data_IF_976447052318
#
_entry.id   IF_976447052318
#
_cell.length_a   1.000
_cell.length_b   1.000
_cell.length_c   1.000
_cell.angle_alpha   90.00
_cell.angle_beta   90.00
_cell.angle_gamma   90.00
#
_symmetry.space_group_name_H-M   'P 1'
#
loop_
_entity.id
_entity.type
_entity.pdbx_description
1 polymer ?
#
# COMPACT_ATOMS: atom_id res chain seq x y z
N UNK A 1 -28.49 -28.66 10.03
CA UNK A 1 -29.01 -28.01 9.09
C UNK A 1 -28.51 -27.04 8.82
N UNK A 2 -27.57 -27.09 7.49
CA UNK A 2 -27.28 -24.74 7.74
C UNK A 2 -28.03 -25.25 6.44
N UNK A 3 -28.95 -24.01 6.46
CA UNK A 3 -29.46 -23.46 5.62
C UNK A 3 -28.79 -22.90 4.11
N UNK A 4 -29.22 -23.04 3.38
CA UNK A 4 -28.53 -22.35 2.22
C UNK A 4 -28.55 -21.07 2.22
N UNK A 5 -27.49 -19.88 2.36
CA UNK A 5 -28.09 -18.22 1.93
C UNK A 5 -27.96 -17.82 0.94
N UNK A 6 -29.38 -17.52 0.66
CA UNK A 6 -28.96 -16.64 -0.71
C UNK A 6 -28.01 -16.19 -1.02
N UNK A 7 -27.18 -15.58 -2.46
CA UNK A 7 -26.23 -15.14 -2.57
C UNK A 7 -26.57 -13.69 -2.27
N UNK A 8 -27.84 -12.90 -2.30
CA UNK A 8 -27.72 -11.80 -2.35
C UNK A 8 -28.28 -11.32 -1.00
N UNK A 9 -28.10 -12.53 -0.20
CA UNK A 9 -28.57 -12.15 1.42
C UNK A 9 -26.98 -12.02 2.40
N UNK A 10 -26.22 -12.29 1.49
CA UNK A 10 -24.77 -12.51 2.13
C UNK A 10 -24.11 -11.45 2.87
N UNK A 11 -24.38 -10.10 2.37
CA UNK A 11 -23.86 -8.77 3.17
C UNK A 11 -24.62 -8.81 4.20
N UNK A 12 -25.59 -8.56 4.06
CA UNK A 12 -27.49 -8.32 5.45
C UNK A 12 -26.73 -9.29 6.54
N UNK A 13 -26.69 -10.61 6.40
CA UNK A 13 -26.23 -11.86 7.27
C UNK A 13 -24.82 -11.57 7.35
N UNK A 14 -24.14 -11.19 6.81
CA UNK A 14 -22.39 -10.84 7.79
C UNK A 14 -22.46 -9.70 8.79
N UNK A 15 -23.22 -8.42 8.01
CA UNK A 15 -23.55 -7.12 9.21
C UNK A 15 -24.20 -7.91 10.38
N UNK A 16 -24.84 -8.68 10.41
CA UNK A 16 -26.00 -8.99 11.68
C UNK A 16 -25.14 -10.41 12.32
N UNK A 17 -23.43 -10.69 12.02
CA UNK A 17 -23.40 -11.67 12.83
C UNK A 17 -21.87 -11.15 13.08
N UNK A 18 -21.53 -9.90 12.40
CA UNK A 18 -20.09 -9.55 13.06
C UNK A 18 -21.08 -8.59 13.98
N UNK A 19 -19.38 -8.72 15.41
CA UNK A 19 -19.63 -8.08 16.44
C UNK A 19 -18.67 -7.15 16.84
N UNK A 20 -18.63 -6.37 17.48
CA UNK A 20 -17.84 -5.19 17.92
C UNK A 20 -17.12 -4.15 17.14
N UNK A 21 -15.45 -4.33 16.95
CA UNK A 21 -14.72 -3.41 16.33
C UNK A 21 -15.14 -4.42 14.58
N UNK A 22 -15.33 -5.33 14.35
CA UNK A 22 -15.23 -5.86 13.17
C UNK A 22 -17.00 -5.31 12.62
N UNK A 23 -17.89 -5.51 13.24
CA UNK A 23 -19.18 -4.79 12.91
C UNK A 23 -19.07 -3.07 12.40
N UNK A 24 -18.09 -2.57 13.24
CA UNK A 24 -18.22 -1.05 12.71
C UNK A 24 -17.20 -0.66 11.46
N UNK A 25 -16.15 -2.03 10.91
CA UNK A 25 -15.68 -1.75 10.18
C UNK A 25 -16.20 -2.17 8.80
N UNK A 26 -16.92 -2.84 8.96
CA UNK A 26 -18.04 -3.53 7.46
C UNK A 26 -18.57 -2.90 7.45
N UNK A 27 -19.79 -1.87 8.80
CA UNK A 27 -20.18 -0.70 8.12
C UNK A 27 -19.91 0.70 7.47
N UNK A 28 -18.44 1.00 7.53
CA UNK A 28 -18.10 2.43 7.30
C UNK A 28 -16.68 2.04 5.87
N UNK A 29 -16.55 0.55 6.26
CA UNK A 29 -15.24 0.96 5.11
C UNK A 29 -15.69 -0.40 4.30
N UNK A 30 -15.34 -2.06 5.47
CA UNK A 30 -15.33 -3.19 4.87
C UNK A 30 -17.03 -3.47 3.51
N UNK A 31 -18.17 -2.88 3.61
CA UNK A 31 -19.01 -2.61 2.78
C UNK A 31 -18.59 -2.63 1.48
N UNK A 32 -18.00 -1.61 1.29
CA UNK A 32 -17.48 -1.04 -0.12
C UNK A 32 -16.31 -1.53 -0.61
N UNK A 33 -15.84 -2.87 -0.30
CA UNK A 33 -14.99 -4.07 -0.51
C UNK A 33 -15.66 -5.07 -1.19
N UNK A 34 -17.24 -4.84 -0.33
CA UNK A 34 -17.78 -5.81 -0.72
C UNK A 34 -18.95 -5.92 -2.12
N UNK A 35 -19.58 -4.70 -1.71
CA UNK A 35 -20.84 -4.09 -2.75
C UNK A 35 -20.86 -4.85 -4.65
N UNK A 36 -19.23 -4.73 -4.28
CA UNK A 36 -19.32 -4.96 -6.10
C UNK A 36 -18.94 -6.41 -6.60
N UNK A 37 -18.80 -7.25 -5.53
CA UNK A 37 -18.18 -8.58 -5.79
C UNK A 37 -18.40 -9.70 -5.37
N UNK A 38 -19.64 -9.74 -4.97
CA UNK A 38 -20.32 -11.11 -4.26
C UNK A 38 -21.71 -11.54 -4.54
N UNK A 39 -21.13 -12.21 -5.62
CA UNK A 39 -22.71 -12.82 -6.07
C UNK A 39 -22.48 -14.73 -5.35
N UNK A 40 -21.22 -14.87 -4.32
CA UNK A 40 -20.92 -15.79 -4.38
C UNK A 40 -19.98 -15.59 -3.16
N UNK A 41 -20.47 -16.10 -1.86
CA UNK A 41 -19.82 -16.98 -0.51
C UNK A 41 -18.21 -16.80 -0.90
N UNK A 42 -17.37 -17.53 -1.57
CA UNK A 42 -16.13 -17.79 -1.78
C UNK A 42 -15.17 -16.66 -1.87
N UNK A 43 -16.09 -15.85 -3.14
CA UNK A 43 -15.60 -14.53 -3.86
C UNK A 43 -15.79 -13.38 -2.58
N UNK A 44 -16.51 -13.64 -1.35
CA UNK A 44 -16.67 -12.97 0.00
C UNK A 44 -15.75 -13.11 0.74
N UNK A 45 -15.31 -14.31 1.58
CA UNK A 45 -14.19 -14.88 2.15
C UNK A 45 -12.88 -14.61 1.38
N UNK A 46 -12.59 -14.54 0.16
CA UNK A 46 -11.16 -14.00 -0.60
C UNK A 46 -11.41 -12.74 -0.19
N UNK A 47 -12.40 -11.75 -0.63
CA UNK A 47 -12.38 -10.26 -0.17
C UNK A 47 -11.79 -10.19 1.49
N UNK A 48 -12.72 -10.91 2.18
CA UNK A 48 -12.11 -10.87 3.53
C UNK A 48 -10.81 -11.15 4.21
N UNK A 49 -10.48 -11.97 3.54
CA UNK A 49 -9.61 -12.91 4.10
C UNK A 49 -8.20 -11.53 3.42
N UNK A 50 -8.40 -11.26 2.22
CA UNK A 50 -7.44 -10.26 1.45
C UNK A 50 -7.37 -8.90 2.08
N UNK A 51 -8.53 -8.45 3.03
CA UNK A 51 -8.90 -7.19 3.64
C UNK A 51 -8.18 -7.32 5.00
N UNK A 52 -8.09 -8.23 5.18
CA UNK A 52 -7.83 -8.71 7.31
C UNK A 52 -6.12 -8.09 7.35
N UNK A 53 -5.07 -8.33 6.58
CA UNK A 53 -3.91 -8.45 7.16
C UNK A 53 -3.11 -7.09 6.68
N UNK A 54 -4.31 -6.17 6.05
CA UNK A 54 -4.15 -4.80 5.82
C UNK A 54 -4.60 -3.88 6.41
N UNK A 55 -5.67 -4.48 7.52
CA UNK A 55 -5.98 -3.62 8.48
C UNK A 55 -5.53 -3.62 9.77
N UNK A 56 -4.82 -5.15 10.42
CA UNK A 56 -4.52 -5.28 11.56
C UNK A 56 -2.76 -4.10 11.54
N UNK A 57 -2.27 -3.94 10.73
CA UNK A 57 -1.11 -2.96 10.61
C UNK A 57 -1.77 -2.28 9.86
N UNK A 58 -2.48 -1.68 9.91
CA UNK A 58 -2.93 -0.06 9.17
C UNK A 58 -2.25 1.16 9.46
N UNK A 59 -2.72 1.10 10.56
CA UNK A 59 -2.16 2.60 11.20
C UNK A 59 -0.64 1.98 11.20
N UNK A 60 0.38 0.81 11.71
CA UNK A 60 1.58 0.84 11.49
C UNK A 60 2.34 1.29 9.97
N UNK A 61 1.75 0.58 9.01
CA UNK A 61 2.14 0.45 7.89
C UNK A 61 1.64 2.33 7.40
N UNK A 62 0.72 2.74 7.39
CA UNK A 62 1.01 4.61 7.55
C UNK A 62 1.64 5.01 8.12
N UNK A 63 2.09 4.84 9.38
CA UNK A 63 3.08 5.70 9.96
C UNK A 63 4.61 5.35 9.38
N UNK A 64 4.56 3.71 8.87
CA UNK A 64 5.86 3.30 8.35
C UNK A 64 6.21 4.53 6.97
N UNK A 65 4.97 4.18 6.06
CA UNK A 65 5.01 5.11 4.70
C UNK A 65 5.54 6.84 5.54
N UNK A 66 4.97 7.37 6.60
CA UNK A 66 5.04 8.60 6.84
C UNK A 66 6.11 8.61 7.86
N UNK A 67 6.86 7.56 7.97
CA UNK A 67 8.39 7.68 8.84
C UNK A 67 9.58 7.34 8.46
N UNK A 68 9.10 6.32 7.44
CA UNK A 68 10.13 6.06 6.74
C UNK A 68 11.14 6.59 5.70
N UNK A 69 12.64 6.79 5.99
CA UNK A 69 13.65 7.09 5.65
C UNK A 69 14.50 6.42 4.95
N UNK A 70 14.95 6.28 3.93
CA UNK A 70 16.24 6.05 3.48
C UNK A 70 17.48 5.87 4.19
N UNK A 71 17.51 4.16 4.56
CA UNK A 71 18.80 4.85 5.43
C UNK A 71 20.12 4.46 5.09
N UNK A 72 21.66 5.22 4.84
CA UNK A 72 22.68 5.30 4.50
C UNK A 72 23.06 4.39 3.98
N UNK A 73 22.73 2.94 4.33
CA UNK A 73 23.51 1.75 4.18
C UNK A 73 22.52 0.92 3.16
N UNK A 74 21.48 1.84 3.00
CA UNK A 74 20.62 0.80 1.93
C UNK A 74 20.25 1.55 0.42
N UNK A 75 20.52 0.66 -0.18
CA UNK A 75 19.98 1.46 -1.81
C UNK A 75 18.99 1.93 -2.28
N UNK A 76 18.91 3.30 -2.63
CA UNK A 76 17.58 4.01 -2.82
C UNK A 76 16.61 3.17 -3.15
N UNK A 77 16.89 2.06 -4.61
CA UNK A 77 15.69 1.73 -5.22
C UNK A 77 15.11 0.85 -4.39
N UNK A 78 15.73 -0.21 -3.23
CA UNK A 78 14.74 -0.86 -2.08
C UNK A 78 14.07 0.10 -1.46
N UNK A 79 14.33 1.22 -1.18
CA UNK A 79 13.87 2.37 -0.51
C UNK A 79 12.38 2.95 -0.87
N UNK A 80 12.47 3.26 -2.56
CA UNK A 80 11.29 3.28 -3.21
C UNK A 80 10.88 2.25 -3.41
N UNK A 81 10.86 0.80 -3.51
CA UNK A 81 9.78 -0.15 -3.95
C UNK A 81 9.28 -0.70 -2.82
N UNK A 82 9.76 -0.31 -1.54
CA UNK A 82 9.37 -0.49 0.00
C UNK A 82 8.06 0.24 0.13
N UNK A 83 8.51 1.41 -0.06
CA UNK A 83 7.04 2.32 -0.37
C UNK A 83 6.23 2.54 -0.88
N UNK A 84 6.52 2.21 -2.31
CA UNK A 84 5.26 1.97 -3.30
C UNK A 84 4.61 0.81 -2.99
N UNK A 85 5.57 -0.30 -2.73
CA UNK A 85 4.63 -1.83 -1.83
C UNK A 85 3.88 -1.24 -0.74
N UNK A 86 4.07 -0.43 0.07
CA UNK A 86 3.00 -0.16 1.41
C UNK A 86 2.05 0.50 0.73
N UNK A 87 2.05 1.64 -0.35
CA UNK A 87 1.33 2.00 -0.64
C UNK A 87 0.07 1.35 -1.30
N UNK A 88 1.12 0.49 -1.88
CA UNK A 88 -0.16 -0.65 -3.14
C UNK A 88 -1.11 -1.12 -2.02
N UNK A 89 -0.28 -1.42 -0.74
CA UNK A 89 -1.05 -3.02 0.69
C UNK A 89 -2.11 -1.57 1.21
N UNK A 90 -2.09 -0.11 1.16
CA UNK A 90 -2.75 1.04 2.08
C UNK A 90 -3.87 1.43 0.79
N UNK A 91 -3.89 0.94 -0.51
CA UNK A 91 -4.49 1.39 -1.71
C UNK A 91 -5.02 2.89 -1.14
N UNK A 92 -4.00 3.77 -0.91
CA UNK A 92 -3.92 5.35 -0.88
C UNK A 92 -5.04 5.59 -1.72
N UNK A 93 -5.79 6.84 -2.01
CA UNK A 93 -6.67 8.25 -2.76
C UNK A 93 -5.94 8.88 -2.52
N UNK A 94 -4.47 8.79 -3.47
CA UNK A 94 -3.52 9.57 -3.77
C UNK A 94 -2.52 9.95 -5.17
N UNK A 95 -2.89 11.08 -6.07
CA UNK A 95 -2.42 11.33 -7.07
C UNK A 95 -1.42 10.80 -6.73
N UNK A 96 -0.55 10.43 -8.51
CA UNK A 96 0.95 9.43 -8.75
C UNK A 96 1.98 11.07 -8.31
N UNK A 97 1.24 12.48 -8.44
CA UNK A 97 2.30 13.42 -8.13
C UNK A 97 2.37 13.30 -6.83
N UNK A 98 1.72 13.44 -5.93
CA UNK A 98 1.92 13.23 -4.42
C UNK A 98 2.43 12.21 -3.92
N UNK A 99 2.11 11.19 -4.13
CA UNK A 99 3.23 9.66 -4.01
C UNK A 99 4.40 10.06 -4.16
N UNK A 100 4.75 10.34 -5.76
CA UNK A 100 5.90 10.82 -6.06
C UNK A 100 6.79 11.71 -5.45
N UNK A 101 6.61 12.88 -5.05
CA UNK A 101 6.80 13.90 -3.79
C UNK A 101 6.70 13.66 -2.72
N UNK A 102 6.04 12.71 -1.68
CA UNK A 102 6.04 12.11 -0.95
C UNK A 102 7.57 11.15 -0.61
N UNK A 103 7.54 9.81 -1.93
CA UNK A 103 8.78 8.96 -2.08
C UNK A 103 9.93 9.87 -2.30
N UNK A 104 10.17 10.95 -2.52
CA UNK A 104 11.31 11.77 -2.91
C UNK A 104 11.98 12.00 -1.56
N UNK A 105 11.41 13.06 -1.02
CA UNK A 105 11.17 13.29 0.18
C UNK A 105 11.84 12.45 1.40
N UNK A 106 11.46 11.12 1.23
CA UNK A 106 12.10 10.19 1.68
C UNK A 106 13.20 9.31 1.76
N UNK A 107 14.00 10.02 0.10
CA UNK A 107 15.30 9.60 -0.19
C UNK A 107 16.31 10.32 0.86
N UNK A 108 17.79 10.05 0.54
CA UNK A 108 18.60 10.53 1.36
C UNK A 108 19.10 11.55 0.54
N UNK A 109 19.50 12.95 1.25
CA UNK A 109 19.52 14.17 0.71
C UNK A 109 20.14 14.51 -0.69
N UNK A 110 21.27 13.27 -1.30
CA UNK A 110 21.92 13.07 -2.34
C UNK A 110 21.28 12.27 -3.27
N UNK A 111 20.35 11.07 -3.08
CA UNK A 111 19.59 10.86 -3.86
C UNK A 111 18.83 11.70 -4.15
N UNK A 112 17.88 12.62 -3.71
CA UNK A 112 16.90 13.30 -3.47
C UNK A 112 17.06 14.68 -4.59
N UNK A 113 18.21 15.01 -4.35
CA UNK A 113 18.89 16.06 -4.81
C UNK A 113 18.62 15.86 -6.73
N UNK A 114 19.58 14.57 -6.44
CA UNK A 114 19.65 13.74 -7.90
C UNK A 114 18.46 13.58 -8.84
N UNK A 115 17.48 13.30 -7.90
CA UNK A 115 15.72 13.06 -8.96
C UNK A 115 15.04 14.24 -8.94
N UNK A 116 15.19 14.62 -7.86
CA UNK A 116 14.23 16.63 -8.13
C UNK A 116 14.51 17.22 -9.35
N UNK A 117 15.85 17.51 -9.47
CA UNK A 117 16.61 18.32 -11.25
C UNK A 117 15.56 17.45 -12.65
N UNK A 118 15.73 15.92 -11.89
CA UNK A 118 15.05 15.43 -12.93
C UNK A 118 13.59 15.39 -13.24
N UNK A 119 12.97 15.43 -12.23
CA UNK A 119 11.74 15.47 -11.98
C UNK A 119 10.70 14.54 -12.71
N UNK A 120 11.05 13.43 -11.93
CA UNK A 120 10.12 12.04 -12.59
C UNK A 120 8.72 12.19 -12.35
N UNK A 121 7.51 11.83 -13.44
CA UNK A 121 6.29 12.01 -13.07
C UNK A 121 6.03 10.71 -13.32
N UNK A 122 6.42 9.90 -13.49
CA UNK A 122 5.83 8.38 -13.41
C UNK A 122 6.34 7.40 -11.99
N UNK A 123 6.20 6.38 -11.78
CA UNK A 123 6.86 5.58 -10.83
C UNK A 123 8.27 5.02 -11.61
N UNK A 124 7.93 4.51 -12.93
CA UNK A 124 8.80 3.80 -13.66
C UNK A 124 10.48 4.77 -13.71
N UNK A 125 9.96 6.28 -14.13
CA UNK A 125 11.28 7.06 -14.48
C UNK A 125 11.77 7.03 -13.04
N UNK A 126 10.78 7.28 -11.53
CA UNK A 126 11.87 7.03 -10.91
C UNK A 126 12.39 6.23 -10.10
N UNK A 127 11.95 4.64 -10.43
CA UNK A 127 12.60 3.57 -10.28
C UNK A 127 13.90 3.74 -11.27
N UNK A 128 14.01 4.17 -12.23
CA UNK A 128 14.66 4.15 -13.27
C UNK A 128 16.11 5.25 -13.01
N UNK A 129 15.24 6.19 -12.11
CA UNK A 129 16.43 7.45 -11.96
C UNK A 129 17.44 7.04 -10.83
N UNK A 130 16.81 6.44 -9.36
CA UNK A 130 17.29 5.88 -8.49
C UNK A 130 18.43 4.80 -8.76
N UNK A 131 17.80 3.91 -9.61
CA UNK A 131 19.10 2.65 -10.32
C UNK A 131 19.91 2.97 -10.92
N UNK A 132 19.86 4.70 -11.78
CA UNK A 132 20.57 4.86 -12.19
C UNK A 132 21.80 5.43 -11.75
N UNK A 133 21.42 6.20 -10.50
CA UNK A 133 21.41 6.63 -9.45
C UNK A 133 22.76 5.98 -8.60
N UNK A 134 22.06 4.93 -8.04
CA UNK A 134 23.21 3.58 -7.75
C UNK A 134 24.07 2.71 -8.83
N UNK A 135 23.81 3.02 -10.08
CA UNK A 135 24.58 2.68 -10.74
C UNK A 135 25.75 3.46 -10.87
N UNK A 136 25.58 4.57 -10.86
CA UNK A 136 26.85 6.14 -10.72
C UNK A 136 27.19 5.95 -9.54
N UNK A 137 26.63 5.68 -8.46
CA UNK A 137 27.48 6.14 -7.32
C UNK A 137 27.78 4.61 -6.00
N UNK A 138 27.20 3.48 -6.35
CA UNK A 138 27.49 2.34 -5.62
C UNK A 138 28.77 1.75 -5.70
N UNK A 139 29.06 1.73 -6.84
CA UNK A 139 30.43 1.10 -6.45
C UNK A 139 31.81 1.89 -6.01
N UNK A 140 31.15 3.61 -5.10
CA UNK A 140 32.56 4.02 -4.66
C UNK A 140 32.25 2.86 -2.96
N UNK A 141 32.39 2.01 -2.73
CA UNK A 141 33.20 1.29 -1.79
C UNK A 141 34.40 1.10 -2.41
N UNK A 142 35.65 1.60 -2.27
CA UNK A 142 36.86 1.12 -1.84
C UNK A 142 38.05 1.97 -2.01
N UNK A 143 39.03 1.86 -0.87
CA UNK A 143 39.50 0.35 -0.55
C UNK A 143 39.54 1.40 1.32
#
# INVERSE_FOLDING_TARGET
>A
MFHEIPANLNCAYLKRHLIGKARDWFEVIGSSFVTGMTTDFAQLKQALTNSFPVIRNKSELEAEFYSLHQVRSQAPSDSVYKLLKIQKILNFEMTEEKLLNHIIMRLSPQVMDYVEVRNPTTKAELLQLVEKYEDQHGDKETP
#
